data_IF_495280380163
#
_entry.id   IF_495280380163
#
_cell.length_a   1.000
_cell.length_b   1.000
_cell.length_c   1.000
_cell.angle_alpha   90.00
_cell.angle_beta   90.00
_cell.angle_gamma   90.00
#
_symmetry.space_group_name_H-M   'P 1'
#
loop_
_entity.id
_entity.type
_entity.pdbx_description
1 polymer ?
#
# COMPACT_ATOMS: atom_id res chain seq x y z
N UNK A 1 52.70 -32.41 -63.68
CA UNK A 1 53.30 -33.31 -62.19
C UNK A 1 52.83 -31.95 -61.36
N UNK A 2 51.64 -32.22 -60.42
CA UNK A 2 51.27 -31.36 -59.59
C UNK A 2 51.93 -31.90 -57.94
N UNK A 3 52.58 -30.79 -57.14
CA UNK A 3 52.98 -31.27 -55.89
C UNK A 3 51.75 -31.44 -54.59
N UNK A 4 51.60 -33.38 -54.39
CA UNK A 4 50.67 -32.84 -53.10
C UNK A 4 51.82 -32.96 -52.34
N UNK A 5 51.28 -31.87 -51.30
CA UNK A 5 51.70 -31.88 -49.95
C UNK A 5 50.50 -32.12 -49.03
N UNK A 6 50.34 -33.38 -48.35
CA UNK A 6 50.15 -33.85 -47.51
C UNK A 6 50.53 -33.71 -45.97
N UNK A 7 50.01 -32.29 -45.67
CA UNK A 7 50.07 -32.21 -44.21
C UNK A 7 49.47 -33.47 -42.87
N UNK A 8 50.08 -34.17 -42.85
CA UNK A 8 49.61 -35.09 -41.91
C UNK A 8 49.19 -34.71 -40.70
N UNK A 9 47.83 -34.89 -40.40
CA UNK A 9 46.97 -34.63 -38.92
C UNK A 9 47.93 -34.80 -37.92
N UNK A 10 48.46 -34.03 -36.80
CA UNK A 10 49.21 -34.83 -35.42
C UNK A 10 47.95 -35.43 -34.76
N UNK A 11 47.85 -36.91 -34.17
CA UNK A 11 46.91 -37.32 -33.34
C UNK A 11 47.11 -36.13 -32.03
N UNK A 12 45.88 -35.56 -31.74
CA UNK A 12 45.92 -35.52 -30.24
C UNK A 12 46.18 -36.08 -29.20
N UNK A 13 47.59 -36.48 -28.68
CA UNK A 13 47.69 -37.02 -27.53
C UNK A 13 47.19 -35.92 -26.31
N UNK A 14 46.46 -36.09 -25.17
CA UNK A 14 46.34 -35.53 -24.36
C UNK A 14 47.02 -36.36 -23.21
N UNK A 15 48.14 -35.84 -23.16
CA UNK A 15 49.64 -35.94 -22.55
C UNK A 15 49.35 -35.30 -20.94
N UNK A 16 48.37 -35.27 -20.43
CA UNK A 16 48.79 -34.80 -18.29
C UNK A 16 47.94 -36.15 -17.74
N UNK A 17 48.62 -36.96 -17.11
CA UNK A 17 48.11 -37.41 -16.25
C UNK A 17 47.82 -36.71 -14.68
N UNK A 18 46.93 -35.76 -14.79
CA UNK A 18 46.00 -34.73 -13.61
C UNK A 18 46.44 -36.23 -12.62
N UNK A 19 46.95 -35.67 -11.60
CA UNK A 19 47.15 -36.69 -10.60
C UNK A 19 45.97 -37.05 -9.58
N UNK A 20 45.47 -38.12 -9.29
CA UNK A 20 44.66 -38.35 -9.27
C UNK A 20 43.74 -37.95 -7.73
N UNK A 21 44.83 -37.79 -6.96
CA UNK A 21 44.56 -36.30 -5.56
C UNK A 21 44.09 -34.67 -6.08
N UNK A 22 44.75 -34.21 -7.26
CA UNK A 22 44.02 -32.98 -7.72
C UNK A 22 42.95 -33.76 -8.55
N UNK A 23 42.62 -34.76 -9.13
CA UNK A 23 40.93 -34.61 -9.89
C UNK A 23 40.23 -34.65 -9.22
N UNK A 24 40.56 -35.45 -7.62
CA UNK A 24 39.43 -35.63 -6.90
C UNK A 24 39.46 -34.19 -5.50
N UNK A 25 40.52 -33.65 -5.58
CA UNK A 25 40.27 -32.48 -5.39
C UNK A 25 39.06 -31.03 -5.94
N UNK A 26 39.49 -31.31 -6.90
CA UNK A 26 38.29 -30.64 -8.29
C UNK A 26 37.13 -30.99 -8.32
N UNK A 27 36.91 -32.01 -7.74
CA UNK A 27 35.94 -33.23 -7.89
C UNK A 27 34.96 -32.28 -6.11
N UNK A 28 35.44 -32.24 -5.20
CA UNK A 28 35.53 -31.68 -3.90
C UNK A 28 35.07 -30.15 -4.18
N UNK A 29 35.96 -29.55 -4.59
CA UNK A 29 35.96 -28.01 -4.57
C UNK A 29 34.61 -27.45 -5.54
N UNK A 30 34.57 -28.13 -6.94
CA UNK A 30 33.27 -28.19 -7.54
C UNK A 30 32.36 -28.56 -6.54
N UNK A 31 32.24 -29.39 -6.55
CA UNK A 31 30.91 -29.88 -5.14
C UNK A 31 30.71 -29.27 -4.39
N UNK A 32 31.27 -28.51 -3.08
CA UNK A 32 31.27 -28.07 -2.39
C UNK A 32 30.91 -26.86 -3.11
N UNK A 33 31.29 -26.12 -4.56
CA UNK A 33 30.68 -24.72 -4.96
C UNK A 33 29.18 -24.93 -5.34
N UNK A 34 28.65 -25.92 -5.99
CA UNK A 34 27.57 -26.29 -6.40
C UNK A 34 26.25 -26.85 -4.94
N UNK A 35 27.14 -27.28 -3.77
CA UNK A 35 26.55 -27.10 -2.60
C UNK A 35 26.40 -25.86 -1.98
N UNK A 36 27.06 -24.91 -2.19
CA UNK A 36 26.70 -23.63 -1.82
C UNK A 36 26.09 -22.67 -2.34
N UNK A 37 26.08 -22.57 -4.10
CA UNK A 37 25.09 -22.44 -4.95
C UNK A 37 23.66 -22.83 -4.34
N UNK A 38 23.58 -24.50 -4.67
CA UNK A 38 22.46 -24.26 -4.59
C UNK A 38 21.62 -23.79 -2.75
N UNK A 39 22.41 -24.25 -1.73
CA UNK A 39 21.89 -23.76 -0.63
C UNK A 39 21.76 -22.01 -0.37
N UNK A 40 22.19 -20.82 -1.24
CA UNK A 40 21.98 -19.54 -0.85
C UNK A 40 20.88 -19.22 -1.33
N UNK A 41 20.37 -19.52 -2.73
CA UNK A 41 18.64 -19.89 -2.93
C UNK A 41 17.73 -20.15 -2.47
N UNK A 42 17.89 -21.41 -1.66
CA UNK A 42 17.35 -22.08 -0.96
C UNK A 42 17.29 -21.49 0.13
N UNK A 43 18.40 -20.74 1.19
CA UNK A 43 18.12 -20.04 2.20
C UNK A 43 17.35 -18.76 1.90
N UNK A 44 17.74 -17.87 0.77
CA UNK A 44 16.82 -16.66 0.12
C UNK A 44 15.69 -16.83 0.39
N UNK A 45 15.02 -18.08 -0.28
CA UNK A 45 13.53 -18.42 -0.44
C UNK A 45 12.78 -18.73 1.07
N UNK A 46 13.57 -19.80 1.66
CA UNK A 46 12.91 -19.68 3.44
C UNK A 46 12.86 -18.64 4.18
N UNK A 47 13.63 -17.69 3.84
CA UNK A 47 13.44 -16.51 4.33
C UNK A 47 12.93 -15.77 3.89
N UNK A 48 12.24 -15.76 2.82
CA UNK A 48 10.82 -14.78 2.94
C UNK A 48 9.75 -14.72 3.96
N UNK A 49 9.79 -13.83 4.52
CA UNK A 49 8.50 -13.58 5.33
C UNK A 49 7.10 -14.15 4.80
N UNK A 50 6.18 -14.81 5.40
CA UNK A 50 5.07 -15.24 5.03
C UNK A 50 4.05 -14.10 4.85
N UNK A 51 3.31 -14.21 3.35
CA UNK A 51 2.47 -12.55 2.75
C UNK A 51 1.61 -12.27 4.90
N UNK A 52 1.73 -11.20 5.05
CA UNK A 52 0.99 -10.78 6.02
C UNK A 52 -0.69 -10.79 5.46
N UNK A 53 -1.16 -11.90 6.12
CA UNK A 53 -2.77 -11.31 5.72
C UNK A 53 -3.85 -10.87 6.77
N UNK A 54 -4.46 -10.24 6.23
CA UNK A 54 -5.24 -9.48 6.99
C UNK A 54 -6.87 -9.91 7.16
N UNK A 55 -7.55 -9.98 7.63
CA UNK A 55 -8.48 -11.01 8.50
C UNK A 55 -10.10 -10.09 8.90
N UNK A 56 -9.91 -8.47 8.52
CA UNK A 56 -10.88 -7.45 8.29
C UNK A 56 -11.43 -7.23 7.27
N UNK A 57 -12.52 -6.31 7.31
CA UNK A 57 -13.53 -6.16 6.45
C UNK A 57 -12.17 -5.41 5.21
N UNK A 58 -12.51 -5.16 3.53
CA UNK A 58 -11.88 -4.27 3.04
C UNK A 58 -12.10 -3.15 3.01
N UNK A 59 -11.49 -2.67 1.60
CA UNK A 59 -12.04 -1.37 1.09
C UNK A 59 -13.23 -0.75 0.45
N UNK A 60 -13.84 -0.03 1.38
CA UNK A 60 -15.32 -0.12 1.04
C UNK A 60 -15.30 0.32 -0.98
N UNK A 61 -16.71 -0.15 -1.01
CA UNK A 61 -16.59 -0.32 -2.61
C UNK A 61 -16.97 1.37 -3.29
N UNK A 62 -16.52 1.55 -4.49
CA UNK A 62 -16.64 2.61 -4.83
C UNK A 62 -16.50 3.60 -3.75
N UNK A 63 -15.13 3.71 -2.87
CA UNK A 63 -14.65 4.81 -2.13
C UNK A 63 -14.54 6.50 -2.62
N UNK A 64 -14.08 6.18 -4.13
CA UNK A 64 -13.46 7.32 -4.74
C UNK A 64 -14.88 8.31 -4.85
N UNK A 65 -15.71 7.56 -5.45
CA UNK A 65 -17.23 7.88 -5.90
C UNK A 65 -17.65 8.59 -4.51
N UNK A 66 -17.62 8.00 -3.79
CA UNK A 66 -18.71 8.16 -2.50
C UNK A 66 -18.14 9.49 -1.76
N UNK A 67 -16.23 9.12 -1.49
CA UNK A 67 -15.87 10.10 -1.05
C UNK A 67 -16.03 11.70 -2.04
N UNK A 68 -15.94 11.38 -3.24
CA UNK A 68 -16.43 12.82 -4.23
C UNK A 68 -17.52 13.57 -3.78
N UNK A 69 -18.94 12.67 -4.07
CA UNK A 69 -19.92 12.78 -3.76
C UNK A 69 -20.63 13.52 -2.39
N UNK A 70 -19.71 12.82 -1.60
CA UNK A 70 -19.79 13.37 -0.12
C UNK A 70 -19.26 14.68 0.31
N UNK A 71 -17.82 15.17 -0.64
CA UNK A 71 -17.43 16.30 -0.73
C UNK A 71 -18.27 17.52 -1.32
N UNK A 72 -18.97 17.31 -2.21
CA UNK A 72 -19.18 17.89 -3.02
C UNK A 72 -20.67 18.21 -2.47
N UNK A 73 -21.67 17.15 -1.66
CA UNK A 73 -22.26 17.38 -0.65
C UNK A 73 -22.13 18.18 0.43
N UNK A 74 -21.05 17.99 1.18
CA UNK A 74 -20.92 18.94 2.09
C UNK A 74 -20.49 20.60 1.77
N UNK A 75 -19.91 20.80 0.80
CA UNK A 75 -19.19 22.32 0.50
C UNK A 75 -20.41 22.86 -0.28
N UNK A 76 -21.54 22.01 -1.11
CA UNK A 76 -22.14 22.69 -1.70
C UNK A 76 -23.48 23.27 -0.95
N UNK A 77 -24.02 22.19 -0.39
CA UNK A 77 -25.62 22.21 0.77
C UNK A 77 -25.21 22.15 2.13
N UNK A 78 -23.91 21.02 2.63
CA UNK A 78 -24.40 21.69 4.26
C UNK A 78 -23.47 22.72 4.84
N UNK A 79 -22.27 22.78 3.97
CA UNK A 79 -21.44 24.04 4.43
C UNK A 79 -20.77 25.05 3.15
N UNK A 80 -21.87 25.92 2.60
CA UNK A 80 -21.64 26.15 1.36
C UNK A 80 -20.28 27.60 0.98
N UNK A 81 -19.82 27.95 2.35
CA UNK A 81 -19.00 28.76 2.65
C UNK A 81 -17.72 27.71 2.47
N UNK A 82 -17.55 27.10 2.47
CA UNK A 82 -16.58 26.17 1.74
C UNK A 82 -16.31 25.70 0.42
N UNK A 83 -17.68 26.02 -0.48
CA UNK A 83 -17.99 25.71 -1.99
C UNK A 83 -17.04 26.22 -2.84
N UNK A 84 -15.81 26.64 -2.58
CA UNK A 84 -14.48 26.97 -3.26
C UNK A 84 -13.35 25.62 -3.03
N UNK A 85 -13.76 24.93 -2.82
CA UNK A 85 -12.52 23.86 -2.26
C UNK A 85 -13.08 22.68 -3.17
N UNK A 86 -11.54 22.30 -3.93
CA UNK A 86 -11.45 21.44 -5.12
C UNK A 86 -11.62 20.09 -4.37
N UNK A 87 -13.05 19.62 -4.71
CA UNK A 87 -13.15 18.03 -3.88
C UNK A 87 -12.22 17.49 -5.31
N UNK A 88 -12.28 17.07 -6.36
CA UNK A 88 -11.50 16.58 -7.26
C UNK A 88 -10.00 16.93 -6.75
N UNK A 89 -9.27 17.70 -6.17
CA UNK A 89 -7.90 17.87 -5.56
C UNK A 89 -7.72 17.33 -3.80
N UNK A 90 -8.96 17.40 -3.28
CA UNK A 90 -9.08 16.57 -2.13
C UNK A 90 -9.47 15.11 -2.08
N UNK A 91 -10.31 14.96 -3.02
CA UNK A 91 -10.02 13.04 -3.19
C UNK A 91 -9.06 12.29 -3.70
N UNK A 92 -8.51 12.87 -4.45
CA UNK A 92 -6.75 12.71 -4.46
C UNK A 92 -6.13 12.34 -3.68
N UNK A 93 -5.92 13.82 -3.02
CA UNK A 93 -4.90 13.71 -1.56
C UNK A 93 -5.36 12.36 -0.79
N UNK A 94 -6.48 12.76 -0.54
CA UNK A 94 -7.14 11.22 0.49
C UNK A 94 -6.44 9.88 -0.31
N UNK A 95 -6.56 9.50 -1.71
CA UNK A 95 -6.51 8.41 -1.68
C UNK A 95 -4.99 8.41 -2.30
N UNK A 96 -4.16 9.28 -2.18
CA UNK A 96 -3.07 9.08 -2.57
C UNK A 96 -2.12 8.61 -1.11
N UNK A 97 -2.75 9.53 -0.11
CA UNK A 97 -2.31 9.29 1.44
C UNK A 97 -1.86 7.63 1.42
N UNK A 98 -2.81 6.77 0.75
CA UNK A 98 -2.29 5.06 1.06
C UNK A 98 -2.37 4.49 0.46
N UNK A 99 -2.77 4.96 -1.30
CA UNK A 99 -2.82 4.08 -2.63
C UNK A 99 -1.00 3.27 -2.46
N UNK A 100 -1.00 1.92 -3.57
CA UNK A 100 0.52 1.79 -3.23
C UNK A 100 1.60 1.91 -1.58
N UNK A 101 1.07 1.98 -0.83
CA UNK A 101 1.79 2.10 0.58
C UNK A 101 1.58 0.71 1.27
N UNK A 102 2.33 -0.03 2.22
CA UNK A 102 1.99 -0.89 2.69
C UNK A 102 1.08 -0.51 4.07
N UNK A 103 -0.04 -1.38 4.37
CA UNK A 103 -1.18 -0.31 5.20
C UNK A 103 -0.50 -0.40 6.90
N UNK A 104 0.73 -1.79 6.95
CA UNK A 104 0.94 -0.98 8.27
C UNK A 104 1.61 -0.30 8.40
N UNK A 105 2.10 0.80 7.41
CA UNK A 105 3.74 1.30 7.44
C UNK A 105 2.71 3.12 6.86
N UNK A 106 2.02 3.56 7.61
CA UNK A 106 0.99 4.74 6.97
C UNK A 106 1.27 5.50 8.23
N UNK A 107 2.26 7.03 7.72
CA UNK A 107 2.69 8.29 8.53
C UNK A 107 1.66 9.14 8.67
N UNK A 108 1.88 9.88 9.55
CA UNK A 108 1.32 11.43 9.76
C UNK A 108 1.41 12.25 8.40
N UNK A 109 2.75 12.03 7.99
CA UNK A 109 2.72 12.80 6.81
C UNK A 109 2.60 12.30 5.39
N UNK A 110 1.79 11.35 5.02
CA UNK A 110 1.22 10.64 4.26
C UNK A 110 0.17 11.40 3.72
N UNK A 111 -1.00 12.15 5.29
CA UNK A 111 -2.23 12.86 5.01
C UNK A 111 -1.98 14.40 4.87
N UNK A 112 -0.78 14.43 5.24
CA UNK A 112 -0.53 16.03 5.28
C UNK A 112 -1.22 17.02 4.29
N UNK A 113 -0.83 16.47 2.84
CA UNK A 113 -1.79 17.03 1.86
C UNK A 113 -3.29 17.42 1.97
N UNK A 114 -3.98 16.56 2.55
CA UNK A 114 -5.09 15.97 2.63
C UNK A 114 -5.62 16.94 3.83
N UNK A 115 -4.98 17.41 4.85
CA UNK A 115 -5.13 18.15 6.11
C UNK A 115 -5.36 19.38 5.06
N UNK A 116 -4.60 19.93 4.71
CA UNK A 116 -4.15 20.83 4.22
C UNK A 116 -5.13 21.67 3.45
N UNK A 117 -5.44 20.79 2.01
CA UNK A 117 -6.71 21.14 1.63
C UNK A 117 -8.05 20.95 2.37
N UNK A 118 -8.27 20.22 3.19
CA UNK A 118 -9.53 20.28 3.92
C UNK A 118 -9.73 20.93 5.30
N UNK A 119 -8.64 21.71 5.35
CA UNK A 119 -8.50 22.72 6.59
C UNK A 119 -9.66 23.88 6.71
N UNK A 120 -10.32 23.73 7.81
CA UNK A 120 -11.80 24.41 7.82
C UNK A 120 -11.57 25.13 9.06
N UNK A 121 -12.05 26.22 9.30
CA UNK A 121 -12.63 26.54 10.77
C UNK A 121 -13.97 25.91 11.45
N UNK A 122 -13.42 25.74 12.72
CA UNK A 122 -14.19 24.40 13.38
C UNK A 122 -14.28 26.14 14.77
N UNK A 123 -15.70 26.44 14.97
CA UNK A 123 -16.04 26.90 16.44
C UNK A 123 -15.56 26.65 17.64
N UNK A 124 -15.03 27.83 18.24
CA UNK A 124 -14.77 27.30 19.38
C UNK A 124 -15.85 27.14 20.44
N UNK A 125 -15.02 26.50 21.65
CA UNK A 125 -15.90 25.87 22.37
C UNK A 125 -17.34 24.77 21.96
N UNK A 126 -17.23 24.51 20.78
CA UNK A 126 -18.33 24.07 19.92
C UNK A 126 -17.90 22.48 19.47
N UNK A 127 -16.71 21.71 19.65
CA UNK A 127 -16.26 20.67 19.49
C UNK A 127 -16.79 19.94 20.59
N UNK A 128 -17.14 18.36 20.16
CA UNK A 128 -17.80 17.51 20.49
C UNK A 128 -16.74 16.00 20.59
N UNK A 129 -16.18 15.46 21.56
CA UNK A 129 -15.69 14.22 21.65
C UNK A 129 -16.17 12.93 21.72
N UNK A 130 -16.10 12.05 21.36
CA UNK A 130 -16.50 10.83 22.03
C UNK A 130 -16.25 9.56 21.55
N UNK A 131 -16.37 8.97 22.49
CA UNK A 131 -15.67 7.28 22.19
C UNK A 131 -16.60 6.43 22.57
N UNK A 132 -16.93 5.26 22.10
CA UNK A 132 -18.20 4.28 22.19
C UNK A 132 -19.30 4.60 22.44
N UNK A 133 -19.42 5.70 21.91
CA UNK A 133 -20.81 6.55 22.12
C UNK A 133 -21.34 7.68 20.85
N UNK A 134 -20.80 7.08 19.37
CA UNK A 134 -21.35 7.64 18.30
C UNK A 134 -22.88 7.73 18.11
N UNK A 135 -23.74 7.28 18.64
CA UNK A 135 -25.00 7.39 17.93
C UNK A 135 -25.41 8.48 18.65
N UNK A 136 -25.22 8.77 20.47
CA UNK A 136 -25.38 9.43 21.32
C UNK A 136 -25.04 10.79 21.11
N UNK A 137 -23.68 10.94 20.58
CA UNK A 137 -23.07 12.11 20.12
C UNK A 137 -23.64 12.82 18.91
N UNK A 138 -23.78 12.30 17.86
CA UNK A 138 -24.25 12.53 16.38
C UNK A 138 -25.80 13.16 17.06
N UNK A 139 -27.07 12.27 17.68
CA UNK A 139 -28.12 12.58 18.15
C UNK A 139 -28.14 14.04 19.25
N UNK A 140 -26.95 14.32 19.71
CA UNK A 140 -26.66 15.11 20.39
C UNK A 140 -26.30 16.59 19.46
N UNK A 141 -25.72 16.64 18.30
CA UNK A 141 -25.79 17.48 17.57
C UNK A 141 -26.46 17.40 16.48
N UNK A 142 -27.52 16.90 16.39
CA UNK A 142 -28.79 16.84 15.72
C UNK A 142 -29.63 18.13 16.36
N UNK A 143 -29.80 17.70 17.69
CA UNK A 143 -30.74 18.80 18.91
C UNK A 143 -29.70 19.74 18.82
N UNK A 144 -28.28 19.98 19.06
CA UNK A 144 -27.86 21.01 19.56
C UNK A 144 -27.01 21.06 18.40
N UNK A 145 -27.68 21.80 17.16
CA UNK A 145 -26.96 22.30 15.86
C UNK A 145 -25.49 23.18 16.34
N UNK A 146 -25.63 23.83 16.71
CA UNK A 146 -24.15 24.04 17.48
C UNK A 146 -23.15 23.72 17.55
N UNK A 147 -23.30 22.53 17.74
CA UNK A 147 -22.08 21.77 18.29
C UNK A 147 -21.56 20.62 16.89
N UNK A 148 -20.04 20.50 17.02
CA UNK A 148 -19.87 19.71 16.10
C UNK A 148 -18.52 18.61 16.60
N UNK A 149 -18.97 17.48 15.73
CA UNK A 149 -18.38 16.04 16.21
C UNK A 149 -17.29 15.97 15.70
N UNK A 150 -15.87 15.12 15.31
CA UNK A 150 -15.09 15.06 14.04
C UNK A 150 -15.31 15.05 12.86
N UNK A 151 -16.70 14.08 12.98
CA UNK A 151 -17.18 13.53 11.71
C UNK A 151 -18.57 14.91 10.85
N UNK A 152 -19.04 15.65 11.90
CA UNK A 152 -19.13 17.01 11.22
C UNK A 152 -18.25 18.15 10.32
N UNK A 153 -17.18 17.20 10.15
CA UNK A 153 -16.33 18.62 9.76
C UNK A 153 -16.08 17.83 8.04
N UNK A 154 -15.74 18.22 7.37
CA UNK A 154 -15.19 18.06 5.73
C UNK A 154 -14.57 16.87 5.53
N UNK A 155 -13.73 16.94 6.21
CA UNK A 155 -13.09 15.58 6.21
C UNK A 155 -13.55 14.67 7.18
N UNK A 156 -13.96 14.48 8.06
CA UNK A 156 -14.87 13.97 8.44
C UNK A 156 -15.90 13.03 8.03
N UNK A 157 -16.33 14.08 7.74
CA UNK A 157 -18.02 13.62 6.61
C UNK A 157 -17.63 12.98 5.79
N UNK A 158 -16.69 13.12 4.98
CA UNK A 158 -15.93 12.42 3.50
C UNK A 158 -15.86 11.01 3.82
N UNK A 159 -15.32 10.88 5.08
CA UNK A 159 -14.66 9.62 5.51
C UNK A 159 -15.33 8.81 6.62
N UNK A 160 -16.31 8.97 6.75
CA UNK A 160 -17.68 9.14 8.35
C UNK A 160 -17.96 7.57 7.56
N UNK A 161 -17.74 6.55 8.51
CA UNK A 161 -18.19 5.38 8.08
C UNK A 161 -17.42 4.46 7.17
N UNK A 162 -16.07 5.27 6.22
CA UNK A 162 -15.55 4.13 5.50
C UNK A 162 -15.00 3.61 5.71
N UNK A 163 -14.35 2.50 4.78
CA UNK A 163 -13.04 1.80 5.60
C UNK A 163 -12.18 2.08 4.23
N UNK A 164 -11.07 1.62 4.17
CA UNK A 164 -10.02 1.57 3.14
C UNK A 164 -7.81 1.26 3.47
N UNK A 165 -8.37 1.07 2.67
CA UNK A 165 -6.38 1.21 2.92
C UNK A 165 -5.62 0.60 1.17
N UNK A 166 -3.92 0.97 1.69
CA UNK A 166 -3.26 0.54 0.40
C UNK A 166 -2.79 -0.93 -0.14
N UNK A 167 -2.45 -1.29 -0.97
CA UNK A 167 -1.69 -2.69 -1.35
C UNK A 167 -0.34 -2.21 -2.17
N UNK A 168 0.97 -2.56 -1.73
CA UNK A 168 2.13 -2.30 -2.18
C UNK A 168 2.08 -3.11 -3.70
N UNK A 169 1.24 -3.93 -4.13
CA UNK A 169 1.45 -4.78 -5.35
C UNK A 169 0.70 -3.88 -6.22
N UNK A 170 -0.40 -2.93 -6.15
CA UNK A 170 -1.19 -2.68 -7.14
C UNK A 170 -0.60 -1.07 -7.85
N UNK A 171 0.02 -1.75 -9.33
CA UNK A 171 0.73 -1.05 -10.21
C UNK A 171 -0.66 -0.45 -11.13
N UNK A 172 -0.61 1.12 -10.83
CA UNK A 172 -1.58 1.74 -11.27
C UNK A 172 -1.82 1.65 -13.06
N UNK A 173 -2.05 0.43 -13.94
CA UNK A 173 -2.55 0.32 -14.80
C UNK A 173 -3.55 -0.64 -14.83
N UNK A 174 -4.97 0.71 -15.38
CA UNK A 174 -6.02 0.25 -15.29
C UNK A 174 -7.02 0.70 -15.14
N UNK A 175 -7.39 2.06 -16.18
CA UNK A 175 -8.39 2.22 -15.95
C UNK A 175 -9.59 1.33 -16.93
N UNK A 176 -10.44 1.18 -15.88
CA UNK A 176 -11.60 0.39 -16.47
C UNK A 176 -11.71 -1.39 -15.84
N UNK A 177 -12.93 -1.22 -15.37
CA UNK A 177 -13.87 -2.45 -14.74
C UNK A 177 -12.34 -3.50 -13.97
N UNK A 178 -12.70 -3.91 -12.05
CA UNK A 178 -12.49 -4.91 -10.97
C UNK A 178 -11.11 -4.31 -10.97
N UNK A 179 -10.49 -3.40 -10.11
CA UNK A 179 -9.44 -3.26 -9.08
C UNK A 179 -9.38 -3.84 -8.01
N UNK A 180 -9.89 -5.27 -7.74
CA UNK A 180 -9.16 -5.71 -6.56
C UNK A 180 -8.20 -6.76 -6.35
N UNK A 181 -7.41 -6.49 -5.20
CA UNK A 181 -6.28 -7.31 -5.27
C UNK A 181 -6.51 -8.88 -5.45
N UNK A 182 -5.74 -9.85 -6.16
CA UNK A 182 -5.89 -11.15 -6.36
C UNK A 182 -4.46 -12.26 -5.97
N UNK A 183 -5.65 -12.77 -5.37
CA UNK A 183 -4.16 -13.88 -4.66
C UNK A 183 -3.40 -14.64 -5.94
N UNK A 184 -2.64 -15.78 -5.54
CA UNK A 184 -2.02 -16.75 -6.67
C UNK A 184 -2.98 -17.51 -7.02
N UNK A 185 -3.87 -17.58 -6.40
CA UNK A 185 -5.61 -18.24 -6.48
C UNK A 185 -6.70 -17.12 -7.43
N UNK A 186 -6.57 -16.53 -7.80
CA UNK A 186 -7.65 -15.22 -8.49
C UNK A 186 -8.38 -14.78 -7.17
N UNK A 187 -8.43 -14.58 -6.27
CA UNK A 187 -9.22 -13.92 -4.88
C UNK A 187 -8.83 -12.97 -4.48
N UNK A 188 -9.90 -11.90 -3.76
CA UNK A 188 -10.02 -10.79 -3.65
C UNK A 188 -8.95 -10.97 -1.91
N UNK A 189 -7.69 -9.85 -2.29
CA UNK A 189 -7.31 -9.73 -0.61
C UNK A 189 -7.27 -8.62 0.22
N UNK A 190 -7.58 -8.31 0.93
CA UNK A 190 -8.52 -7.56 1.71
C UNK A 190 -6.71 -6.96 2.66
N UNK A 191 -6.73 -5.58 2.98
CA UNK A 191 -5.83 -4.78 3.65
C UNK A 191 -5.77 -4.18 4.18
N UNK A 192 -7.12 -3.65 5.11
CA UNK A 192 -7.72 -2.83 5.88
C UNK A 192 -6.10 -1.99 6.86
N UNK A 193 -5.89 -0.86 6.36
CA UNK A 193 -5.33 -0.12 7.66
C UNK A 193 -6.12 0.08 9.03
N UNK A 194 -5.25 -0.46 10.12
CA UNK A 194 -6.08 -0.32 11.45
C UNK A 194 -6.35 1.13 11.40
N UNK A 195 -7.68 0.97 12.13
CA UNK A 195 -8.13 2.66 12.35
C UNK A 195 -7.05 3.66 13.19
N UNK A 196 -6.59 4.53 12.14
CA UNK A 196 -6.02 5.78 13.20
C UNK A 196 -6.53 5.49 14.08
N UNK A 197 -5.68 5.61 15.94
CA UNK A 197 -6.30 5.64 16.99
C UNK A 197 -7.17 7.31 17.35
N UNK A 198 -7.95 6.86 16.87
CA UNK A 198 -8.31 8.74 16.37
C UNK A 198 -7.80 8.66 15.40
N UNK A 199 -8.82 9.77 14.19
CA UNK A 199 -7.66 10.66 13.91
C UNK A 199 -7.11 11.44 14.82
N UNK A 200 -6.18 11.20 15.44
CA UNK A 200 -5.60 12.32 17.00
C UNK A 200 -5.31 13.28 16.02
N UNK A 201 -6.42 13.99 15.98
CA UNK A 201 -6.57 15.82 16.34
C UNK A 201 -5.75 16.09 17.05
N UNK A 202 -4.79 16.32 16.64
CA UNK A 202 -4.07 17.55 16.94
C UNK A 202 -4.54 18.41 15.99
N UNK A 203 -6.01 19.00 15.89
CA UNK A 203 -6.37 20.27 16.28
C UNK A 203 -5.23 20.90 17.05
N UNK A 204 -4.26 21.51 16.64
CA UNK A 204 -3.38 22.39 16.92
C UNK A 204 -4.86 23.44 16.46
N UNK A 205 -5.84 23.81 17.60
CA UNK A 205 -6.27 24.93 18.17
C UNK A 205 -5.45 25.63 18.40
N UNK A 206 -4.56 26.34 17.49
CA UNK A 206 -4.14 27.98 17.53
C UNK A 206 -5.33 29.13 17.87
#
# INVERSE_FOLDING_TARGET
MANHRFSSVSEEEPCCNISKKTQICLCVFFGLLIAVIIAVPVGILMWRPPPKQWKGEGTTAHLYEILLGRCYTYTQIVRPELGHKDCQKIGKAFTKAFLMKDPCSSTEQDYQLLMELTDEAVPCDKTLFWSKSSELAHDYTRVRRDMFTLEDTLLGYMADGLKWCGDPGSSGEGQGLLGLPRDVSGRPVPALMPSPPLMTIQAHVK
#
